data_IF_863991215357
#
_entry.id   IF_863991215357
#
_cell.length_a   1.000
_cell.length_b   1.000
_cell.length_c   1.000
_cell.angle_alpha   90.00
_cell.angle_beta   90.00
_cell.angle_gamma   90.00
#
_symmetry.space_group_name_H-M   'P 1'
#
loop_
_entity.id
_entity.type
_entity.pdbx_description
1 polymer ?
#
# COMPACT_ATOMS: atom_id res chain seq x y z
N UNK A 1 -22.79 3.63 1.60
CA UNK A 1 -21.63 4.67 1.75
C UNK A 1 -20.31 4.54 0.42
N UNK A 2 -20.11 5.73 0.73
CA UNK A 2 -19.03 6.30 -0.22
C UNK A 2 -17.64 6.48 0.08
N UNK A 3 -16.80 5.99 -0.23
CA UNK A 3 -15.38 6.07 -0.19
C UNK A 3 -14.52 6.77 -1.37
N UNK A 4 -13.72 7.08 -0.68
CA UNK A 4 -12.47 7.88 -1.38
C UNK A 4 -11.18 6.97 -1.33
N UNK A 5 -10.33 6.93 -2.88
CA UNK A 5 -8.93 6.69 -2.75
C UNK A 5 -7.76 7.18 -4.10
N UNK A 6 -6.61 7.71 -4.03
CA UNK A 6 -6.18 7.77 -4.74
C UNK A 6 -4.49 6.83 -4.77
N UNK A 7 -3.66 7.53 -5.29
CA UNK A 7 -1.94 7.33 -5.33
C UNK A 7 -1.07 8.20 -4.22
N UNK A 8 -1.10 7.25 -3.38
CA UNK A 8 -0.12 8.47 -2.50
C UNK A 8 1.07 8.75 -3.08
N UNK A 9 1.23 9.15 -3.69
CA UNK A 9 2.12 10.25 -5.14
C UNK A 9 2.88 11.40 -4.50
N UNK A 10 2.21 12.26 -3.83
CA UNK A 10 3.08 13.33 -3.30
C UNK A 10 3.03 13.46 -2.19
N UNK A 11 4.45 13.09 -1.46
CA UNK A 11 4.72 12.40 -0.23
C UNK A 11 4.64 13.81 0.55
N UNK A 12 4.72 15.05 0.00
CA UNK A 12 4.95 16.23 0.82
C UNK A 12 3.03 16.50 1.57
N UNK A 13 2.28 16.16 0.30
CA UNK A 13 0.34 16.20 0.63
C UNK A 13 0.44 15.33 1.52
N UNK A 14 0.68 14.45 1.70
CA UNK A 14 0.22 12.57 2.05
C UNK A 14 0.67 12.72 3.69
N UNK A 15 1.73 13.64 3.91
CA UNK A 15 2.66 13.60 5.77
C UNK A 15 1.97 14.82 5.85
N UNK A 16 1.41 16.12 5.29
CA UNK A 16 0.86 17.28 5.49
C UNK A 16 -0.87 17.10 5.69
N UNK A 17 -1.24 15.58 5.12
CA UNK A 17 -2.92 15.41 5.52
C UNK A 17 -2.73 13.86 6.94
N UNK A 18 -1.54 13.40 6.99
CA UNK A 18 -0.83 12.56 7.95
C UNK A 18 -1.85 12.78 10.13
N UNK A 19 -2.65 12.59 10.12
CA UNK A 19 -3.05 12.81 11.52
C UNK A 19 -3.11 11.44 12.68
N UNK A 20 -2.96 12.05 13.87
CA UNK A 20 -2.79 10.74 14.95
C UNK A 20 -4.44 10.20 15.21
N UNK A 21 -4.51 8.96 15.13
CA UNK A 21 -5.72 7.88 15.09
C UNK A 21 -5.53 7.46 16.73
N UNK A 22 -6.96 6.66 17.01
CA UNK A 22 -6.76 5.73 18.24
C UNK A 22 -7.39 4.40 17.38
N UNK A 23 -6.70 3.39 17.80
CA UNK A 23 -6.92 2.51 17.67
C UNK A 23 -6.80 1.17 18.53
N UNK A 24 -8.17 0.02 18.72
CA UNK A 24 -8.32 -0.61 20.11
C UNK A 24 -7.18 -1.26 20.63
N UNK A 25 -6.05 -1.48 20.05
CA UNK A 25 -4.67 -2.32 20.22
C UNK A 25 -3.57 -1.73 20.43
N UNK A 26 -3.66 -0.26 19.82
CA UNK A 26 -1.99 1.07 19.20
C UNK A 26 -2.16 1.88 19.90
N UNK A 27 -1.12 2.53 20.90
CA UNK A 27 -1.22 3.64 21.33
C UNK A 27 -1.03 4.60 21.05
N UNK A 28 -0.46 4.55 19.32
CA UNK A 28 -0.44 5.41 18.80
C UNK A 28 -0.84 4.98 17.30
N UNK A 29 -1.81 5.32 16.05
CA UNK A 29 -2.75 5.14 15.05
C UNK A 29 -1.99 6.43 14.09
N UNK A 30 -1.43 5.90 12.92
CA UNK A 30 -1.68 7.00 11.73
C UNK A 30 -2.14 7.13 10.73
N UNK A 31 -3.52 8.04 10.50
CA UNK A 31 -4.14 8.20 9.11
C UNK A 31 -3.28 8.96 8.31
N UNK A 32 -3.18 8.64 6.87
CA UNK A 32 -3.75 9.43 5.99
C UNK A 32 -4.98 9.97 5.84
N UNK A 33 -5.16 11.23 6.38
CA UNK A 33 -6.70 11.79 5.88
C UNK A 33 -7.21 12.06 4.64
N UNK A 34 -6.62 11.86 3.72
CA UNK A 34 -6.19 12.81 1.99
C UNK A 34 -7.56 11.65 1.23
N UNK A 35 -8.14 10.49 2.17
CA UNK A 35 -8.28 9.13 1.64
C UNK A 35 -8.86 8.14 2.89
N UNK A 36 -9.93 7.54 2.17
CA UNK A 36 -9.93 6.28 2.66
C UNK A 36 -9.03 4.81 2.57
N UNK A 37 -8.61 4.49 1.65
CA UNK A 37 -7.61 3.54 1.18
C UNK A 37 -6.69 4.76 0.03
N UNK A 38 -5.32 4.30 0.23
CA UNK A 38 -4.39 4.68 -0.64
C UNK A 38 -3.71 3.34 -1.35
N UNK A 39 -3.16 3.71 -2.73
CA UNK A 39 -2.19 2.63 -3.13
C UNK A 39 -0.85 3.22 -3.27
N UNK A 40 0.04 2.74 -3.60
CA UNK A 40 1.45 2.41 -4.32
C UNK A 40 1.57 2.45 -5.81
N UNK A 41 1.93 3.07 -6.58
CA UNK A 41 2.22 2.41 -7.65
C UNK A 41 3.74 1.80 -8.04
N UNK A 42 3.58 1.08 -9.47
CA UNK A 42 4.64 -0.09 -9.87
C UNK A 42 5.81 0.81 -9.71
N UNK A 43 6.02 2.30 -9.76
CA UNK A 43 7.61 2.68 -10.30
C UNK A 43 7.82 3.14 -9.04
N UNK A 44 6.87 3.18 -7.92
CA UNK A 44 7.22 3.86 -6.30
C UNK A 44 7.30 2.65 -5.45
N UNK A 45 7.31 1.36 -5.54
CA UNK A 45 6.80 0.18 -4.44
C UNK A 45 8.20 -0.30 -4.35
N UNK A 46 9.20 0.44 -4.56
CA UNK A 46 10.85 0.15 -4.32
C UNK A 46 11.50 -0.63 -3.25
N UNK A 47 12.05 -1.18 -2.71
CA UNK A 47 12.12 -1.64 -1.03
C UNK A 47 13.44 -0.68 -1.11
N UNK A 48 12.92 -0.29 0.46
CA UNK A 48 14.19 0.96 1.08
C UNK A 48 13.75 2.36 0.43
N UNK A 49 12.72 2.73 -0.22
CA UNK A 49 11.80 3.99 -1.22
C UNK A 49 11.09 4.44 -0.14
N UNK A 50 10.99 5.87 0.15
CA UNK A 50 10.08 6.75 0.72
C UNK A 50 8.82 6.25 0.92
N UNK A 51 8.39 5.95 -0.56
CA UNK A 51 6.46 5.50 -0.44
C UNK A 51 6.62 4.28 0.47
N UNK A 52 7.20 3.41 0.30
CA UNK A 52 7.09 2.23 0.87
C UNK A 52 6.93 2.60 2.77
N UNK A 53 8.02 3.16 2.85
CA UNK A 53 8.41 3.81 4.71
C UNK A 53 7.34 4.63 5.16
N UNK A 54 6.35 5.12 4.44
CA UNK A 54 5.61 6.04 4.42
C UNK A 54 3.98 5.49 4.60
N UNK A 55 4.25 4.28 3.70
CA UNK A 55 2.41 3.46 3.53
C UNK A 55 2.84 2.36 5.32
N UNK A 56 4.03 2.04 5.65
CA UNK A 56 4.22 1.17 6.52
C UNK A 56 3.64 1.60 7.84
N UNK A 57 3.99 3.38 7.92
CA UNK A 57 3.57 4.05 8.72
C UNK A 57 1.99 4.53 9.09
N UNK A 58 1.52 3.96 7.87
CA UNK A 58 0.01 4.44 8.02
C UNK A 58 -1.01 3.26 8.68
N UNK A 59 -1.99 3.28 8.76
CA UNK A 59 -3.13 2.42 9.36
C UNK A 59 -3.96 2.24 8.83
N UNK A 60 -4.55 3.17 7.17
CA UNK A 60 -5.10 2.82 6.22
C UNK A 60 -5.06 1.54 5.22
N UNK A 61 -6.16 1.34 5.13
CA UNK A 61 -5.99 -0.18 4.43
C UNK A 61 -5.51 0.49 3.00
N UNK A 62 -4.51 0.09 2.16
CA UNK A 62 -3.48 -0.13 1.45
C UNK A 62 -3.58 -1.00 0.14
N UNK A 63 -3.61 0.08 -1.33
CA UNK A 63 -3.24 -1.01 -2.20
C UNK A 63 -1.31 -0.73 -2.83
N UNK A 64 -0.93 -2.20 -3.14
CA UNK A 64 0.15 -2.78 -3.92
C UNK A 64 0.07 -2.56 -5.26
N UNK A 65 0.49 -1.47 -6.42
CA UNK A 65 0.40 -2.46 -7.78
C UNK A 65 1.37 -3.53 -7.87
N UNK A 66 1.09 -4.71 -8.77
CA UNK A 66 2.08 -5.36 -9.18
C UNK A 66 1.92 -5.69 -10.44
N UNK A 67 3.22 -5.37 -11.42
CA UNK A 67 2.88 -5.24 -13.11
C UNK A 67 3.33 -6.60 -13.48
N UNK A 68 3.41 -7.29 -14.87
CA UNK A 68 4.37 -8.07 -15.26
C UNK A 68 5.82 -8.14 -15.35
N UNK A 69 6.25 -7.12 -14.63
CA UNK A 69 7.60 -7.15 -13.97
C UNK A 69 8.05 -7.36 -12.66
N UNK A 70 7.06 -7.34 -12.37
CA UNK A 70 7.07 -7.90 -10.18
C UNK A 70 7.54 -8.94 -10.41
N UNK A 71 8.44 -9.45 -9.21
CA UNK A 71 8.47 -10.55 -9.10
C UNK A 71 7.94 -10.77 -7.80
N UNK A 72 7.49 -12.59 -7.61
CA UNK A 72 7.27 -12.84 -6.53
C UNK A 72 7.61 -12.99 -5.33
N UNK A 73 8.79 -12.77 -5.30
CA UNK A 73 10.28 -12.82 -3.83
C UNK A 73 10.10 -11.08 -3.57
N UNK A 74 10.29 -10.04 -4.65
CA UNK A 74 10.25 -8.87 -4.67
C UNK A 74 9.23 -8.39 -3.55
N UNK A 75 7.50 -8.97 -4.19
CA UNK A 75 6.59 -8.91 -3.78
C UNK A 75 6.16 -9.34 -2.28
N UNK A 76 6.21 -10.91 -1.79
CA UNK A 76 6.64 -11.25 -0.86
C UNK A 76 7.41 -10.52 0.24
N UNK A 77 9.01 -9.91 0.00
CA UNK A 77 9.31 -8.96 0.64
C UNK A 77 8.84 -7.65 1.16
N UNK A 78 7.91 -6.43 0.21
CA UNK A 78 7.66 -5.74 0.18
C UNK A 78 6.03 -5.88 0.99
N UNK A 79 4.84 -7.05 0.87
CA UNK A 79 4.53 -7.22 1.65
C UNK A 79 5.08 -7.47 3.41
N UNK A 80 6.23 -8.01 3.57
CA UNK A 80 6.33 -8.42 4.85
C UNK A 80 7.01 -6.99 5.68
N UNK A 81 7.10 -6.01 4.65
CA UNK A 81 7.07 -4.55 5.10
C UNK A 81 5.83 -3.73 5.51
N UNK A 82 4.91 -3.82 4.43
CA UNK A 82 3.71 -3.38 5.02
C UNK A 82 2.84 -3.87 5.55
N UNK A 83 2.66 -5.46 6.03
CA UNK A 83 1.37 -6.21 6.17
C UNK A 83 2.37 -7.16 7.50
N UNK A 84 3.42 -6.66 8.59
CA UNK A 84 3.77 -7.58 9.19
C UNK A 84 3.17 -8.90 10.07
N UNK A 85 2.05 -8.23 10.37
CA UNK A 85 1.45 -8.53 11.44
C UNK A 85 0.25 -9.89 10.66
N UNK A 86 0.25 -10.03 9.18
CA UNK A 86 -0.76 -10.59 8.10
C UNK A 86 -2.15 -10.07 8.53
N UNK A 87 -1.95 -9.10 8.78
CA UNK A 87 -3.74 -8.72 8.99
C UNK A 87 -4.34 -8.58 8.13
N UNK A 88 -5.58 -9.11 8.16
CA UNK A 88 -6.67 -9.67 7.13
C UNK A 88 -7.29 -8.13 6.33
N UNK A 89 -7.32 -7.92 5.08
CA UNK A 89 -7.13 -6.37 4.31
C UNK A 89 -7.17 -5.11 4.81
N UNK A 90 -5.43 -5.45 5.46
CA UNK A 90 -4.56 -4.55 5.35
C UNK A 90 -3.80 -3.95 3.63
N UNK A 91 -3.72 -5.10 3.26
CA UNK A 91 -2.82 -4.70 1.90
C UNK A 91 -3.84 -5.20 0.81
N UNK A 92 -3.97 -4.66 -0.26
CA UNK A 92 -4.61 -5.40 -1.40
C UNK A 92 -3.62 -5.02 -2.65
N UNK A 93 -3.42 -6.34 -3.49
CA UNK A 93 -2.32 -6.43 -3.99
C UNK A 93 -3.03 -6.59 -5.73
N UNK A 94 -3.12 -5.22 -6.15
CA UNK A 94 -3.36 -4.51 -7.84
C UNK A 94 -2.82 -5.42 -8.79
N UNK A 95 -3.29 -6.01 -9.41
CA UNK A 95 -2.86 -6.90 -10.39
C UNK A 95 -2.97 -5.93 -11.91
N UNK A 96 -2.03 -5.65 -12.72
CA UNK A 96 -2.32 -5.04 -13.82
C UNK A 96 -1.06 -5.61 -14.55
N UNK A 97 -1.29 -7.19 -14.98
CA UNK A 97 -0.65 -7.92 -15.93
C UNK A 97 -0.38 -7.47 -16.96
N UNK A 98 -1.66 -6.97 -17.43
CA UNK A 98 -2.60 -7.01 -18.78
C UNK A 98 -2.93 -8.44 -19.63
N UNK A 99 -4.09 -8.85 -20.33
CA UNK A 99 -5.21 -9.87 -20.63
C UNK A 99 -4.00 -10.96 -21.03
N UNK A 100 -2.94 -10.40 -22.08
CA UNK A 100 -1.76 -11.73 -22.49
C UNK A 100 -1.01 -12.54 -21.59
N UNK A 101 -1.06 -11.81 -20.75
CA UNK A 101 0.37 -12.09 -19.62
C UNK A 101 -0.58 -12.41 -17.69
N UNK A 102 -1.36 -12.20 -18.12
CA UNK A 102 -2.17 -12.71 -16.88
C UNK A 102 -2.16 -14.16 -15.69
N UNK A 103 -2.34 -15.17 -16.92
CA UNK A 103 -2.32 -16.22 -16.57
C UNK A 103 -1.22 -17.10 -16.31
N UNK A 104 -0.14 -16.30 -16.99
CA UNK A 104 1.08 -17.19 -16.40
C UNK A 104 1.87 -16.43 -15.52
N UNK A 105 1.82 -15.10 -15.23
CA UNK A 105 2.62 -14.17 -14.15
C UNK A 105 1.51 -14.18 -12.99
N UNK A 106 0.67 -14.05 -12.89
CA UNK A 106 -0.20 -14.24 -11.51
C UNK A 106 -0.16 -15.04 -10.46
N UNK A 107 -0.13 -16.60 -11.18
CA UNK A 107 -0.19 -17.71 -10.12
C UNK A 107 1.01 -18.07 -9.57
#
# INVERSE_FOLDING_TARGET
ALYTSHEGLLLDYETCLTRVGKEADVAKAYYSMSAHYLWIGERTNKLGEAHLEYFRGISNPIGVKCGPNTSAEEMANILQILNPRNELGKVVLITRFGAANVQAKLP
#
